data_IF_659705259365
#
_entry.id   IF_659705259365
#
_cell.length_a   1.000
_cell.length_b   1.000
_cell.length_c   1.000
_cell.angle_alpha   90.00
_cell.angle_beta   90.00
_cell.angle_gamma   90.00
#
_symmetry.space_group_name_H-M   'P 1'
#
loop_
_entity.id
_entity.type
_entity.pdbx_description
1 polymer ?
#
# COMPACT_ATOMS: atom_id res chain seq x y z
N UNK A 1 -23.86 70.15 -3.44
CA UNK A 1 -22.89 69.45 -4.58
C UNK A 1 -22.11 68.51 -3.38
N UNK A 2 -22.14 66.98 -3.71
CA UNK A 2 -21.94 65.90 -2.67
C UNK A 2 -21.54 64.77 -3.46
N UNK A 3 -19.94 64.95 -4.03
CA UNK A 3 -19.95 63.54 -4.71
C UNK A 3 -19.32 62.30 -3.48
N UNK A 4 -20.08 61.33 -3.93
CA UNK A 4 -19.65 60.24 -3.07
C UNK A 4 -18.69 59.68 -3.66
N UNK A 5 -17.92 59.72 -3.77
CA UNK A 5 -16.19 58.16 -4.63
C UNK A 5 -16.71 57.17 -3.69
N UNK A 6 -17.43 56.13 -4.51
CA UNK A 6 -17.37 54.60 -4.00
C UNK A 6 -15.99 53.89 -4.39
N UNK A 7 -15.28 53.83 -3.22
CA UNK A 7 -13.97 53.11 -3.26
C UNK A 7 -14.63 51.56 -3.32
N UNK A 8 -14.34 51.30 -4.30
CA UNK A 8 -14.78 49.74 -4.73
C UNK A 8 -13.53 48.57 -3.96
N UNK A 9 -14.18 47.74 -3.17
CA UNK A 9 -12.90 47.05 -2.57
C UNK A 9 -12.99 45.63 -3.31
N UNK A 10 -11.63 45.49 -4.14
CA UNK A 10 -12.06 44.29 -4.89
C UNK A 10 -11.18 43.46 -4.01
N UNK A 11 -12.35 42.39 -3.68
CA UNK A 11 -11.70 41.01 -2.82
C UNK A 11 -10.90 40.00 -3.42
N UNK A 12 -9.76 39.70 -3.95
CA UNK A 12 -9.27 38.96 -4.95
C UNK A 12 -9.24 37.70 -3.83
N UNK A 13 -10.16 36.65 -4.01
CA UNK A 13 -10.08 35.43 -3.64
C UNK A 13 -9.18 34.19 -3.73
N UNK A 14 -7.65 34.15 -3.24
CA UNK A 14 -6.71 33.64 -3.71
C UNK A 14 -7.23 31.87 -3.44
N UNK A 15 -7.65 31.24 -4.20
CA UNK A 15 -8.59 29.98 -4.66
C UNK A 15 -6.85 29.02 -4.16
N UNK A 16 -6.75 28.58 -3.22
CA UNK A 16 -5.76 27.69 -2.62
C UNK A 16 -5.94 26.34 -3.34
N UNK A 17 -5.84 25.81 -4.74
CA UNK A 17 -5.98 24.65 -5.58
C UNK A 17 -4.67 23.62 -4.92
N UNK A 18 -5.18 22.24 -3.55
CA UNK A 18 -4.94 21.69 -3.29
C UNK A 18 -4.74 20.71 -3.98
N UNK A 19 -3.26 20.76 -4.70
CA UNK A 19 -2.62 19.16 -5.30
C UNK A 19 -2.45 18.06 -4.40
N UNK A 20 -3.90 17.62 -4.92
CA UNK A 20 -3.64 15.74 -4.49
C UNK A 20 -2.49 15.12 -5.29
N UNK A 21 -1.62 15.24 -4.64
CA UNK A 21 -0.22 14.20 -5.24
C UNK A 21 -0.93 13.05 -5.22
N UNK A 22 -1.22 11.58 -6.08
CA UNK A 22 -1.55 10.36 -6.43
C UNK A 22 0.02 9.79 -5.75
N UNK A 23 -0.37 9.11 -4.24
CA UNK A 23 0.32 8.24 -3.98
C UNK A 23 0.65 7.14 -4.66
N UNK A 24 1.69 7.06 -5.47
CA UNK A 24 2.42 5.83 -6.21
C UNK A 24 2.95 4.85 -5.57
N UNK A 25 2.75 3.35 -5.63
CA UNK A 25 3.27 2.52 -4.83
C UNK A 25 5.13 2.47 -5.23
N UNK A 26 5.90 2.41 -3.90
CA UNK A 26 6.94 2.04 -3.99
C UNK A 26 7.66 0.69 -3.81
N UNK A 27 8.13 -0.06 -4.77
CA UNK A 27 8.18 -1.32 -4.45
C UNK A 27 9.97 -1.21 -3.86
N UNK A 28 10.50 -0.20 -3.56
CA UNK A 28 11.80 -0.21 -2.77
C UNK A 28 10.85 0.05 -1.34
N UNK A 29 10.39 1.04 -0.93
CA UNK A 29 9.51 1.05 -0.04
C UNK A 29 9.14 -0.26 0.53
N UNK A 30 8.27 -0.81 -0.13
CA UNK A 30 7.79 -2.09 0.16
C UNK A 30 9.04 -3.24 0.02
N UNK A 31 10.01 -3.36 -0.23
CA UNK A 31 11.30 -4.06 0.04
C UNK A 31 12.21 -3.72 1.04
N UNK A 32 11.91 -2.81 1.51
CA UNK A 32 12.45 -2.32 3.23
C UNK A 32 11.31 -3.19 4.40
N UNK A 33 10.24 -2.65 3.46
CA UNK A 33 9.36 -3.34 5.14
C UNK A 33 8.82 -4.83 4.86
N UNK A 34 9.06 -5.35 3.98
CA UNK A 34 9.31 -6.75 4.06
C UNK A 34 10.11 -7.23 4.66
N UNK A 35 11.36 -6.42 4.84
CA UNK A 35 12.67 -7.01 5.56
C UNK A 35 12.26 -6.91 6.94
N UNK A 36 11.58 -5.94 7.44
CA UNK A 36 11.18 -5.75 8.86
C UNK A 36 9.95 -6.50 9.42
N UNK A 37 9.36 -6.84 8.44
CA UNK A 37 7.95 -7.24 8.69
C UNK A 37 7.47 -8.86 8.52
N UNK A 38 7.60 -9.34 7.19
CA UNK A 38 7.26 -10.12 6.47
C UNK A 38 8.07 -11.17 6.71
N UNK A 39 9.60 -11.04 6.05
CA UNK A 39 10.38 -11.70 5.64
C UNK A 39 10.65 -13.07 6.27
N UNK A 40 10.48 -13.08 7.58
CA UNK A 40 10.56 -14.49 8.26
C UNK A 40 10.15 -15.62 7.59
N UNK A 41 8.76 -15.66 7.85
CA UNK A 41 7.76 -16.24 7.28
C UNK A 41 7.90 -16.72 5.63
N UNK A 42 7.41 -15.21 5.04
CA UNK A 42 7.40 -15.15 3.32
C UNK A 42 8.78 -14.90 2.74
N UNK A 43 9.89 -14.46 3.36
CA UNK A 43 10.77 -14.48 2.51
C UNK A 43 11.08 -12.98 1.64
N UNK A 44 11.96 -12.09 1.51
CA UNK A 44 12.24 -11.15 0.63
C UNK A 44 12.04 -11.75 -0.66
N UNK A 45 12.18 -12.70 -1.07
CA UNK A 45 12.05 -13.23 -2.52
C UNK A 45 10.55 -13.73 -2.74
N UNK A 46 9.79 -13.58 -1.59
CA UNK A 46 8.23 -14.31 -1.81
C UNK A 46 8.40 -15.97 -1.94
N UNK A 47 9.39 -16.58 -1.39
CA UNK A 47 9.32 -17.88 -0.78
C UNK A 47 9.57 -17.86 -0.14
N UNK A 48 8.13 -18.92 0.51
CA UNK A 48 8.14 -19.10 2.39
C UNK A 48 9.28 -19.77 2.99
N UNK A 49 9.98 -19.32 3.96
CA UNK A 49 10.65 -19.80 5.07
C UNK A 49 10.25 -21.04 6.01
N UNK A 50 8.90 -20.88 6.24
CA UNK A 50 7.99 -21.71 7.36
C UNK A 50 7.12 -22.36 6.53
N UNK A 51 6.60 -23.49 6.73
CA UNK A 51 5.65 -24.98 6.40
C UNK A 51 4.30 -24.03 6.34
N UNK A 52 4.01 -23.15 6.98
CA UNK A 52 2.80 -22.44 7.49
C UNK A 52 2.28 -21.36 6.59
N UNK A 53 3.64 -20.34 5.89
CA UNK A 53 3.20 -19.57 5.37
C UNK A 53 3.23 -19.73 3.85
N UNK A 54 2.46 -18.87 3.33
CA UNK A 54 2.02 -19.22 1.75
C UNK A 54 3.24 -18.65 0.85
N UNK A 55 3.74 -19.09 -0.43
CA UNK A 55 4.71 -17.57 -1.28
C UNK A 55 4.11 -16.93 -1.60
N UNK A 56 4.23 -16.20 -1.81
CA UNK A 56 3.64 -14.33 -2.09
C UNK A 56 4.56 -14.04 -3.22
N UNK A 57 5.59 -14.60 -3.95
CA UNK A 57 6.36 -13.84 -5.08
C UNK A 57 5.45 -14.13 -6.21
N UNK A 58 5.20 -12.89 -7.25
CA UNK A 58 4.51 -13.18 -8.12
C UNK A 58 2.82 -12.77 -8.21
N UNK A 59 2.13 -13.37 -7.19
CA UNK A 59 0.59 -13.13 -6.45
C UNK A 59 0.30 -11.70 -6.78
N UNK A 60 -0.83 -11.89 -7.41
CA UNK A 60 -1.52 -9.88 -8.36
C UNK A 60 -1.33 -9.15 -7.03
N UNK A 61 -1.09 -8.02 -7.60
CA UNK A 61 -0.97 -6.77 -6.23
C UNK A 61 -2.53 -6.60 -5.73
N UNK A 62 -3.71 -6.22 -6.40
CA UNK A 62 -4.78 -6.42 -6.04
C UNK A 62 -5.28 -7.59 -5.19
N UNK A 63 -5.06 -8.61 -5.19
CA UNK A 63 -4.60 -9.90 -4.78
C UNK A 63 -4.08 -9.68 -2.94
N UNK A 64 -3.10 -9.14 -2.98
CA UNK A 64 -2.07 -9.17 -2.00
C UNK A 64 -2.58 -7.95 -1.22
N UNK A 65 -3.41 -6.68 -1.57
CA UNK A 65 -3.73 -5.84 -1.14
C UNK A 65 -5.29 -5.74 -0.52
N UNK A 66 -6.12 -7.16 -0.93
CA UNK A 66 -7.26 -7.29 -0.60
C UNK A 66 -7.13 -8.36 0.56
N UNK A 67 -6.18 -9.09 0.40
CA UNK A 67 -6.05 -9.89 1.85
C UNK A 67 -5.39 -9.26 3.04
N UNK A 68 -4.38 -8.20 2.95
CA UNK A 68 -3.97 -7.62 4.12
C UNK A 68 -5.01 -6.46 4.18
N UNK A 69 -5.56 -6.25 3.67
CA UNK A 69 -7.05 -5.02 4.30
C UNK A 69 -8.17 -6.22 5.22
N UNK A 70 -8.06 -7.12 4.55
CA UNK A 70 -9.28 -8.61 4.87
C UNK A 70 -8.75 -8.41 6.58
N UNK A 71 -7.45 -8.98 6.41
CA UNK A 71 -6.97 -9.10 7.32
C UNK A 71 -6.74 -8.47 8.94
N UNK A 72 -6.70 -6.93 8.27
CA UNK A 72 -6.37 -5.82 8.88
C UNK A 72 -7.76 -5.38 9.99
N UNK A 73 -8.77 -5.86 8.74
CA UNK A 73 -10.40 -5.34 9.30
C UNK A 73 -10.92 -6.39 10.22
N UNK A 74 -9.85 -8.00 9.72
CA UNK A 74 -10.93 -8.83 10.51
C UNK A 74 -11.89 -9.94 9.81
N UNK A 75 -12.00 -9.48 8.52
CA UNK A 75 -12.74 -9.91 7.48
C UNK A 75 -11.98 -11.45 7.07
N UNK A 76 -11.11 -11.48 7.31
CA UNK A 76 -10.30 -12.72 7.37
C UNK A 76 -9.52 -12.91 8.31
N UNK A 77 -9.09 -14.09 9.58
CA UNK A 77 -8.60 -13.70 10.42
C UNK A 77 -7.45 -14.99 10.54
N UNK A 78 -6.40 -14.99 10.70
CA UNK A 78 -5.40 -15.63 10.90
C UNK A 78 -4.10 -15.10 12.05
N UNK A 79 -3.67 -16.05 13.50
CA UNK A 79 -2.83 -15.64 14.33
C UNK A 79 -1.97 -14.57 14.41
N UNK A 80 -1.44 -15.22 13.26
CA UNK A 80 0.09 -14.05 13.14
C UNK A 80 -0.70 -13.10 11.69
N UNK A 81 -1.40 -13.04 10.79
CA UNK A 81 -1.71 -12.29 9.62
C UNK A 81 -2.32 -10.85 10.70
N UNK A 82 -3.21 -11.60 11.31
CA UNK A 82 -4.45 -10.67 11.78
C UNK A 82 -3.40 -9.95 12.82
N UNK A 83 -2.44 -9.89 13.05
CA UNK A 83 -1.65 -8.78 14.48
C UNK A 83 -0.59 -8.20 13.31
N UNK A 84 0.09 -8.83 12.12
CA UNK A 84 1.07 -7.86 11.29
C UNK A 84 0.29 -7.13 10.44
N UNK A 85 -0.96 -7.31 10.08
CA UNK A 85 -1.41 -6.16 8.99
C UNK A 85 -2.44 -5.20 10.11
N UNK A 86 -2.68 -5.11 11.34
CA UNK A 86 -3.11 -4.28 11.71
C UNK A 86 -2.31 -3.10 12.08
N UNK A 87 -0.85 -3.54 11.87
CA UNK A 87 0.09 -2.01 12.41
C UNK A 87 0.14 -1.72 11.08
N UNK A 88 -0.46 -2.05 9.48
CA UNK A 88 0.22 -1.16 8.56
C UNK A 88 -1.11 -0.43 7.93
N UNK A 89 -0.53 1.13 7.21
CA UNK A 89 -1.67 1.47 6.71
C UNK A 89 -1.61 1.46 5.09
N UNK A 90 -2.82 2.03 4.79
CA UNK A 90 -2.73 1.58 3.23
C UNK A 90 -1.70 1.90 2.66
N UNK A 91 -0.98 2.74 2.51
CA UNK A 91 0.33 2.99 1.79
C UNK A 91 1.28 1.45 1.52
N UNK A 92 1.12 1.36 2.97
CA UNK A 92 2.41 0.30 3.48
C UNK A 92 1.69 -1.07 2.70
N UNK A 93 0.26 -1.26 2.44
CA UNK A 93 -0.32 -2.31 1.92
C UNK A 93 -0.07 -2.50 0.80
N UNK A 94 -0.56 -1.40 0.11
CA UNK A 94 0.40 -0.89 -1.49
C UNK A 94 1.68 -1.49 -1.91
N UNK A 95 2.52 -0.45 -0.64
CA UNK A 95 3.95 -0.81 -1.13
C UNK A 95 4.42 -2.41 -1.06
N UNK A 96 3.80 -3.11 0.19
CA UNK A 96 3.79 -4.61 -0.01
C UNK A 96 3.67 -5.53 -0.95
N UNK A 97 2.56 -4.90 -1.31
CA UNK A 97 1.34 -5.79 -2.48
C UNK A 97 2.47 -5.58 -4.00
N UNK A 98 2.97 -4.14 -4.07
CA UNK A 98 3.77 -3.85 -5.27
C UNK A 98 5.24 -5.05 -5.04
N UNK A 99 5.79 -4.43 -4.06
CA UNK A 99 7.08 -5.17 -3.81
C UNK A 99 6.79 -6.92 -4.31
N UNK A 100 6.04 -7.90 -3.61
CA UNK A 100 5.54 -9.29 -3.94
C UNK A 100 5.62 -9.58 -5.36
N UNK A 101 4.24 -8.95 -6.16
CA UNK A 101 3.85 -8.94 -7.05
C UNK A 101 4.63 -8.73 -8.21
N UNK A 102 5.91 -7.77 -8.03
CA UNK A 102 6.66 -7.69 -9.12
C UNK A 102 7.67 -8.79 -9.18
N UNK A 103 7.94 -9.96 -8.31
CA UNK A 103 8.48 -10.76 -8.37
C UNK A 103 8.09 -11.43 -9.79
N UNK A 104 9.13 -11.84 -10.63
CA UNK A 104 9.15 -12.81 -11.76
C UNK A 104 9.59 -14.20 -11.22
N UNK A 105 8.32 -15.08 -11.36
CA UNK A 105 8.90 -16.49 -10.99
C UNK A 105 8.32 -17.23 -12.24
N UNK A 106 9.29 -18.31 -12.21
CA UNK A 106 8.44 -19.44 -13.47
C UNK A 106 8.08 -20.89 -13.15
N UNK A 107 7.06 -21.41 -13.40
CA UNK A 107 6.47 -22.27 -13.02
C UNK A 107 6.25 -23.57 -14.13
N UNK A 108 7.13 -24.88 -13.62
CA UNK A 108 6.70 -26.14 -14.88
C UNK A 108 5.66 -26.96 -14.24
N UNK A 109 4.85 -27.75 -14.67
CA UNK A 109 4.52 -29.09 -14.91
C UNK A 109 4.85 -29.64 -14.55
N UNK A 110 5.10 -30.77 -13.74
CA UNK A 110 5.39 -32.17 -13.76
C UNK A 110 4.70 -33.41 -15.03
N UNK A 111 4.85 -33.44 -15.91
CA UNK A 111 4.31 -34.72 -16.55
C UNK A 111 4.02 -35.97 -15.65
#
# INVERSE_FOLDING_TARGET
>A
MYRHSFLGLIMTSLALSAMTVAAYADPAAGKALVKQKCQTCHGVDGIAKIPIAPHLAGESQIYLETQLKAFRSGKRENEMMSVVAQTLTDEEITNLAEWYSSITITAKVLE
#
